data_IF_247979202118
#
_entry.id   IF_247979202118
#
_cell.length_a   1.000
_cell.length_b   1.000
_cell.length_c   1.000
_cell.angle_alpha   90.00
_cell.angle_beta   90.00
_cell.angle_gamma   90.00
#
_symmetry.space_group_name_H-M   'P 1'
#
loop_
_entity.id
_entity.type
_entity.pdbx_description
1 polymer ?
#
# COMPACT_ATOMS: atom_id res chain seq x y z
N UNK A 1 -46.46 43.31 6.19
CA UNK A 1 -45.64 42.41 5.69
C UNK A 1 -44.89 42.19 6.24
N UNK A 2 -45.30 40.86 6.41
CA UNK A 2 -43.83 39.74 7.73
C UNK A 2 -43.29 39.55 6.30
N UNK A 3 -41.63 39.93 6.50
CA UNK A 3 -40.90 39.21 5.51
C UNK A 3 -40.51 37.80 6.54
N UNK A 4 -41.26 37.05 5.56
CA UNK A 4 -41.02 35.71 5.66
C UNK A 4 -39.53 35.35 5.89
N UNK A 5 -38.63 35.02 6.39
CA UNK A 5 -37.39 34.66 6.42
C UNK A 5 -36.85 33.41 6.29
N UNK A 6 -38.04 32.15 5.19
CA UNK A 6 -37.87 31.02 4.98
C UNK A 6 -37.08 30.63 4.09
N UNK A 7 -35.70 31.21 3.85
CA UNK A 7 -34.60 29.85 3.23
C UNK A 7 -33.36 30.22 3.85
N UNK A 8 -33.46 29.20 5.38
CA UNK A 8 -32.22 28.60 5.89
C UNK A 8 -31.72 27.81 5.09
N UNK A 9 -31.39 27.86 3.17
CA UNK A 9 -30.84 26.70 2.81
C UNK A 9 -29.59 27.14 2.54
N UNK A 10 -28.84 27.39 3.48
CA UNK A 10 -27.32 26.94 2.97
C UNK A 10 -27.02 26.06 4.55
N UNK A 11 -26.80 24.92 4.33
CA UNK A 11 -26.30 23.83 4.98
C UNK A 11 -24.90 23.41 3.93
N UNK A 12 -24.04 23.95 3.95
CA UNK A 12 -22.88 23.85 2.92
C UNK A 12 -22.50 22.33 3.25
N UNK A 13 -22.61 21.45 2.78
CA UNK A 13 -22.32 20.05 2.86
C UNK A 13 -20.82 20.05 3.30
N UNK A 14 -20.44 19.40 4.42
CA UNK A 14 -19.24 19.54 5.16
C UNK A 14 -18.31 18.98 4.37
N UNK A 15 -17.60 19.45 3.80
CA UNK A 15 -16.91 18.46 2.92
C UNK A 15 -15.26 18.11 3.99
N UNK A 16 -14.40 17.53 3.81
CA UNK A 16 -13.75 17.04 4.73
C UNK A 16 -12.44 17.03 3.65
N UNK A 17 -11.34 16.79 4.62
CA UNK A 17 -9.73 15.93 4.51
C UNK A 17 -9.61 14.79 4.69
N UNK A 18 -9.25 14.41 3.89
CA UNK A 18 -9.03 12.76 3.69
C UNK A 18 -7.20 12.54 3.40
N UNK A 19 -6.47 12.24 4.25
CA UNK A 19 -5.15 12.21 4.23
C UNK A 19 -3.91 10.85 5.46
N UNK A 20 -3.23 10.94 4.24
CA UNK A 20 -2.71 9.78 4.92
C UNK A 20 -0.93 9.89 4.48
N UNK A 21 -0.47 8.94 4.95
CA UNK A 21 1.08 8.86 4.60
C UNK A 21 1.20 7.02 3.50
N UNK A 22 2.03 6.85 3.04
CA UNK A 22 2.48 5.79 2.43
C UNK A 22 3.99 5.63 3.01
N UNK A 23 4.26 4.31 3.59
CA UNK A 23 5.54 4.42 4.21
C UNK A 23 5.94 2.98 4.03
N UNK A 24 7.56 2.88 3.95
CA UNK A 24 7.83 1.27 4.03
C UNK A 24 8.26 1.14 5.54
N UNK A 25 8.23 -0.27 5.91
CA UNK A 25 8.49 -0.24 7.18
C UNK A 25 9.71 0.33 8.06
N UNK A 26 10.59 0.77 7.74
CA UNK A 26 11.39 1.45 8.40
C UNK A 26 11.28 3.32 8.07
N UNK A 27 9.37 3.37 7.79
CA UNK A 27 9.04 4.53 8.11
C UNK A 27 9.74 5.76 7.10
N UNK A 28 10.38 5.55 5.68
CA UNK A 28 10.91 5.92 4.71
C UNK A 28 9.07 6.44 4.09
N UNK A 29 9.15 7.25 3.36
CA UNK A 29 8.12 8.33 2.71
C UNK A 29 8.22 7.49 1.25
N UNK A 30 6.84 6.54 0.40
CA UNK A 30 7.21 6.46 -0.62
C UNK A 30 6.65 7.46 -1.47
N UNK A 31 7.39 8.00 -2.74
CA UNK A 31 7.16 9.19 -3.46
C UNK A 31 6.60 8.53 -4.50
N UNK A 32 5.70 9.44 -4.88
CA UNK A 32 4.51 9.27 -6.41
C UNK A 32 3.93 7.62 -6.83
N UNK A 33 4.07 7.59 -5.77
CA UNK A 33 2.44 6.61 -5.53
C UNK A 33 1.32 6.71 -5.77
N UNK A 34 0.83 6.83 -6.38
CA UNK A 34 -1.03 6.98 -6.98
C UNK A 34 -1.69 6.29 -5.72
N UNK A 35 -2.87 7.17 -4.97
CA UNK A 35 -3.76 7.02 -4.30
C UNK A 35 -5.02 7.42 -4.94
N UNK A 36 -5.66 6.13 -4.94
CA UNK A 36 -7.27 6.52 -5.45
C UNK A 36 -8.03 6.86 -4.04
N UNK A 37 -9.04 7.41 -4.33
CA UNK A 37 -10.04 8.03 -3.29
C UNK A 37 -11.51 7.70 -3.83
N UNK A 38 -12.20 6.97 -3.78
CA UNK A 38 -13.29 6.38 -4.18
C UNK A 38 -14.72 6.68 -2.51
N UNK A 39 -15.63 7.69 -3.21
CA UNK A 39 -16.44 8.05 -2.68
C UNK A 39 -17.89 7.96 -3.16
N UNK A 40 -18.58 7.19 -2.90
CA UNK A 40 -19.98 7.01 -3.88
C UNK A 40 -19.50 6.95 -5.47
N UNK A 41 -20.13 8.10 -6.06
CA UNK A 41 -19.54 8.33 -7.22
C UNK A 41 -18.87 8.88 -7.39
N UNK A 42 -17.61 9.93 -6.60
CA UNK A 42 -16.67 10.37 -6.86
C UNK A 42 -15.64 9.51 -6.82
N UNK A 43 -14.59 9.81 -7.58
CA UNK A 43 -13.47 9.04 -7.54
C UNK A 43 -12.28 10.13 -8.28
N UNK A 44 -11.51 10.10 -6.97
CA UNK A 44 -10.04 11.46 -6.84
C UNK A 44 -9.22 10.34 -7.32
N UNK A 45 -7.87 11.00 -7.90
CA UNK A 45 -6.26 10.60 -7.50
C UNK A 45 -5.36 11.73 -7.29
N UNK A 46 -4.56 11.13 -6.35
CA UNK A 46 -3.08 11.97 -5.84
C UNK A 46 -1.87 11.01 -6.04
N UNK A 47 -0.89 12.11 -6.17
CA UNK A 47 0.25 11.71 -5.80
C UNK A 47 0.84 11.54 -4.37
N UNK A 48 1.47 10.96 -3.48
CA UNK A 48 2.26 10.92 -2.32
C UNK A 48 3.74 11.71 -2.96
N UNK A 49 3.81 13.06 -1.93
CA UNK A 49 4.77 13.71 -2.05
C UNK A 49 6.48 12.74 -1.49
N UNK A 50 7.56 13.75 -1.41
CA UNK A 50 9.06 13.10 -1.28
C UNK A 50 8.77 12.14 0.37
N UNK A 51 8.02 13.00 1.63
CA UNK A 51 7.46 12.34 2.24
C UNK A 51 6.63 10.94 2.60
N UNK A 52 6.52 10.38 1.15
CA UNK A 52 5.40 9.67 1.51
C UNK A 52 3.31 10.24 1.31
N UNK A 53 3.22 11.20 1.85
CA UNK A 53 2.03 11.52 2.12
C UNK A 53 1.11 12.07 1.22
N UNK A 54 0.21 11.41 1.52
CA UNK A 54 -1.20 12.29 0.08
C UNK A 54 -2.36 13.07 1.04
N UNK A 55 -3.19 13.82 0.61
CA UNK A 55 -4.13 14.24 1.12
C UNK A 55 -5.55 14.69 -0.09
N UNK A 56 -6.31 14.56 -0.42
CA UNK A 56 -7.73 14.79 -0.64
C UNK A 56 -8.43 16.03 0.15
N UNK A 57 -8.47 17.22 -0.46
CA UNK A 57 -9.21 18.35 -0.13
C UNK A 57 -10.52 18.03 -0.40
N UNK A 58 -11.55 18.52 0.35
CA UNK A 58 -13.17 18.72 -0.50
C UNK A 58 -13.92 17.31 -0.45
N UNK A 59 -13.86 16.26 0.26
CA UNK A 59 -14.21 15.09 0.02
C UNK A 59 -15.42 15.16 0.90
N UNK A 60 -16.57 14.32 0.42
CA UNK A 60 -18.22 14.37 0.71
C UNK A 60 -18.00 13.73 2.02
N UNK A 61 -18.74 13.91 3.28
CA UNK A 61 -18.64 13.18 4.24
C UNK A 61 -19.19 12.05 4.54
N UNK A 62 -19.01 10.92 3.03
CA UNK A 62 -19.56 10.06 2.72
C UNK A 62 -18.84 8.66 3.28
N UNK A 63 -19.29 7.52 2.90
CA UNK A 63 -17.74 6.28 3.12
C UNK A 63 -17.13 6.11 1.90
N UNK A 64 -15.90 5.92 2.33
CA UNK A 64 -14.67 6.04 1.16
C UNK A 64 -13.63 5.29 1.21
N UNK A 65 -13.20 4.94 0.18
CA UNK A 65 -12.47 3.92 0.01
C UNK A 65 -10.98 4.52 -0.06
N UNK A 66 -9.95 3.97 0.45
CA UNK A 66 -8.30 4.51 -0.54
C UNK A 66 -8.05 3.42 -0.87
N UNK A 67 -7.32 3.55 -2.32
CA UNK A 67 -6.36 2.41 -2.76
C UNK A 67 -5.29 3.03 -2.94
N UNK A 68 -3.78 2.88 -2.76
CA UNK A 68 -2.99 3.11 -2.92
C UNK A 68 -2.31 2.12 -3.98
N UNK A 69 -1.54 2.51 -5.13
CA UNK A 69 -0.97 1.77 -6.40
C UNK A 69 0.54 1.89 -6.68
N UNK A 70 1.53 1.61 -7.04
CA UNK A 70 2.26 2.19 -7.58
C UNK A 70 3.29 0.64 -8.01
N UNK A 71 3.59 0.73 -9.25
CA UNK A 71 4.27 -0.51 -10.50
C UNK A 71 5.10 -0.02 -11.53
N UNK A 72 6.26 0.97 -10.56
CA UNK A 72 7.30 1.50 -11.40
C UNK A 72 8.25 0.66 -10.63
N UNK A 73 10.08 0.75 -11.91
CA UNK A 73 11.08 0.26 -11.37
C UNK A 73 11.14 -1.09 -10.40
N UNK A 74 10.45 -2.11 -11.34
CA UNK A 74 10.72 -3.27 -10.46
C UNK A 74 12.03 -3.87 -9.61
N UNK A 75 13.06 -3.28 -10.40
CA UNK A 75 14.33 -3.92 -10.15
C UNK A 75 14.90 -3.03 -9.00
N UNK A 76 14.30 -2.07 -8.41
CA UNK A 76 14.34 -0.66 -7.01
C UNK A 76 14.99 -1.96 -6.13
N UNK A 77 15.91 -1.62 -5.62
CA UNK A 77 16.12 -2.64 -4.58
C UNK A 77 16.53 -4.10 -4.37
N UNK A 78 15.84 -4.63 -5.65
CA UNK A 78 15.84 -6.38 -6.02
C UNK A 78 17.29 -6.40 -6.30
N UNK A 79 17.81 -7.24 -5.24
CA UNK A 79 19.37 -7.96 -5.79
C UNK A 79 19.52 -9.71 -5.80
N UNK A 80 20.48 -9.82 -6.04
CA UNK A 80 20.78 -11.48 -6.06
C UNK A 80 20.71 -12.07 -4.36
N UNK A 81 21.16 -10.87 -2.93
CA UNK A 81 21.50 -11.19 -1.91
C UNK A 81 19.72 -11.33 -1.41
N UNK A 82 18.82 -10.96 -2.02
CA UNK A 82 17.33 -11.28 -1.94
C UNK A 82 17.13 -12.50 -1.60
N UNK A 83 18.00 -12.98 -3.04
CA UNK A 83 16.81 -14.18 -3.28
C UNK A 83 18.02 -15.43 -2.68
N UNK A 84 19.28 -15.25 -2.07
CA UNK A 84 19.68 -15.50 -1.07
C UNK A 84 18.69 -15.85 0.35
N UNK A 85 18.34 -14.82 1.47
CA UNK A 85 17.36 -14.64 2.01
C UNK A 85 16.20 -15.02 1.98
N UNK A 86 15.61 -15.65 0.48
CA UNK A 86 14.44 -16.06 0.21
C UNK A 86 14.45 -17.40 0.42
N UNK A 87 15.91 -17.90 -0.38
CA UNK A 87 16.15 -19.18 0.16
C UNK A 87 16.27 -20.06 1.30
N UNK A 88 16.87 -19.22 2.24
CA UNK A 88 17.38 -19.79 3.55
C UNK A 88 15.82 -19.68 4.38
N UNK A 89 14.90 -18.78 4.29
CA UNK A 89 13.74 -18.67 4.77
C UNK A 89 13.09 -20.19 4.49
N UNK A 90 12.66 -20.49 3.20
CA UNK A 90 12.16 -21.76 2.95
C UNK A 90 12.90 -22.67 2.94
N UNK A 91 14.22 -22.65 3.38
CA UNK A 91 14.92 -23.89 4.25
C UNK A 91 14.84 -23.71 5.83
N UNK A 92 13.68 -23.01 6.30
CA UNK A 92 14.16 -22.77 7.79
C UNK A 92 15.48 -22.49 8.39
N UNK A 93 16.28 -22.13 7.34
CA UNK A 93 18.20 -21.83 8.41
C UNK A 93 17.67 -19.85 8.77
N UNK A 94 17.09 -19.61 7.93
CA UNK A 94 16.93 -17.79 8.25
C UNK A 94 15.74 -17.53 7.78
N UNK A 95 14.57 -17.41 9.05
CA UNK A 95 13.31 -17.25 8.74
C UNK A 95 13.19 -15.43 8.12
N UNK A 96 12.99 -14.83 7.38
CA UNK A 96 12.35 -13.85 7.67
C UNK A 96 11.74 -12.93 8.62
N UNK A 97 11.33 -11.77 9.31
CA UNK A 97 11.10 -11.72 10.64
C UNK A 97 10.43 -10.89 10.69
N UNK A 98 9.45 -10.44 9.63
CA UNK A 98 8.87 -9.70 9.37
C UNK A 98 7.48 -9.96 8.38
N UNK A 99 6.42 -9.89 8.54
CA UNK A 99 5.29 -10.29 7.64
C UNK A 99 5.06 -9.39 6.04
N UNK A 100 5.59 -8.21 6.75
CA UNK A 100 5.92 -7.50 5.14
C UNK A 100 7.07 -7.91 4.35
N UNK A 101 8.06 -8.32 4.99
CA UNK A 101 9.28 -9.21 4.20
C UNK A 101 8.64 -10.42 3.61
N UNK A 102 8.00 -11.14 4.12
CA UNK A 102 7.16 -12.69 3.63
C UNK A 102 6.13 -12.21 2.43
N UNK A 103 5.52 -10.84 2.92
CA UNK A 103 4.42 -10.90 1.66
C UNK A 103 5.72 -9.86 0.41
N UNK A 104 6.50 -9.78 0.49
CA UNK A 104 7.63 -9.11 -0.40
C UNK A 104 7.95 -10.58 -1.16
N UNK A 105 8.63 -11.24 -0.33
CA UNK A 105 9.12 -12.85 -1.07
C UNK A 105 8.14 -13.61 -2.20
N UNK A 106 6.60 -13.51 -1.77
CA UNK A 106 5.57 -13.56 -2.65
C UNK A 106 5.54 -13.27 -3.78
N UNK A 107 6.77 -13.36 -4.76
CA UNK A 107 6.85 -12.83 -6.41
C UNK A 107 5.61 -12.79 -7.10
N UNK A 108 4.87 -14.00 -7.04
CA UNK A 108 4.04 -14.35 -8.13
C UNK A 108 2.52 -14.28 -7.39
N UNK A 109 2.15 -14.23 -5.87
CA UNK A 109 1.40 -13.69 -5.49
C UNK A 109 0.07 -14.49 -5.03
N UNK A 110 1.11 -15.92 -4.89
CA UNK A 110 0.52 -17.27 -4.36
C UNK A 110 0.15 -17.15 -3.38
N UNK A 111 0.20 -16.19 -2.46
CA UNK A 111 0.21 -16.31 -1.18
C UNK A 111 1.21 -17.72 -0.48
N UNK A 112 2.15 -17.90 -0.55
CA UNK A 112 2.69 -18.40 -0.69
C UNK A 112 4.98 -18.22 -0.76
N UNK A 113 5.87 -18.21 0.18
CA UNK A 113 7.17 -18.08 -0.32
C UNK A 113 7.70 -20.00 -0.88
N UNK A 114 8.03 -19.90 -2.02
CA UNK A 114 8.30 -21.18 -2.76
C UNK A 114 9.46 -20.65 -3.50
N UNK A 115 10.39 -21.77 -3.78
CA UNK A 115 11.52 -22.08 -4.87
C UNK A 115 10.64 -21.16 -6.20
N UNK A 116 9.87 -20.85 -6.40
CA UNK A 116 8.72 -20.57 -7.94
C UNK A 116 9.22 -18.93 -7.65
N UNK A 117 8.91 -18.24 -6.77
CA UNK A 117 9.33 -16.77 -6.17
C UNK A 117 10.86 -16.55 -7.10
N UNK A 118 12.01 -17.18 -6.11
CA UNK A 118 12.95 -16.91 -6.24
C UNK A 118 13.04 -16.96 -8.60
N UNK A 119 12.82 -18.23 -9.15
CA UNK A 119 12.43 -18.07 -10.02
C UNK A 119 12.17 -16.63 -11.02
N UNK A 120 11.09 -16.64 -10.82
CA UNK A 120 10.37 -15.24 -11.17
C UNK A 120 11.28 -14.36 -11.19
N UNK A 121 11.76 -13.93 -9.60
CA UNK A 121 12.83 -12.70 -9.20
C UNK A 121 13.87 -13.01 -10.47
N UNK A 122 14.43 -13.87 -10.14
CA UNK A 122 15.68 -14.20 -11.41
C UNK A 122 15.14 -13.70 -12.42
N UNK A 123 14.24 -14.31 -13.15
CA UNK A 123 13.62 -13.49 -14.96
C UNK A 123 13.72 -11.94 -14.54
N UNK A 124 13.49 -11.44 -13.67
CA UNK A 124 13.43 -9.91 -13.65
C UNK A 124 14.73 -9.64 -13.41
N UNK A 125 15.64 -9.82 -12.53
CA UNK A 125 17.06 -9.12 -12.57
C UNK A 125 18.17 -9.54 -13.84
N UNK A 126 17.19 -10.38 -14.71
CA UNK A 126 17.94 -10.61 -15.62
C UNK A 126 17.56 -10.17 -16.78
N UNK A 127 16.14 -9.39 -16.83
CA UNK A 127 15.27 -8.77 -17.90
C UNK A 127 14.91 -9.67 -18.81
N UNK A 128 14.52 -10.67 -18.30
CA UNK A 128 13.80 -11.25 -18.75
C UNK A 128 12.15 -11.23 -18.81
N UNK A 129 11.76 -10.80 -17.59
CA UNK A 129 10.91 -9.63 -17.52
C UNK A 129 11.23 -8.05 -17.23
N UNK A 130 10.12 -7.38 -17.67
CA UNK A 130 10.02 -6.40 -17.27
C UNK A 130 9.23 -5.55 -16.20
N UNK A 131 8.38 -6.72 -16.34
CA UNK A 131 7.85 -6.42 -14.43
C UNK A 131 6.56 -7.94 -14.48
N UNK A 132 6.50 -7.94 -13.05
CA UNK A 132 6.07 -9.37 -12.79
C UNK A 132 4.38 -9.26 -13.20
N UNK A 133 4.62 -10.24 -13.54
CA UNK A 133 3.32 -11.19 -14.62
C UNK A 133 2.09 -10.86 -13.97
N UNK A 134 2.13 -11.44 -12.49
CA UNK A 134 1.05 -11.77 -11.38
C UNK A 134 1.03 -10.69 -10.07
N UNK A 135 1.63 -9.71 -10.33
CA UNK A 135 1.93 -8.76 -9.37
C UNK A 135 1.96 -7.29 -9.69
N UNK A 136 1.86 -6.87 -8.53
CA UNK A 136 2.82 -4.99 -8.40
C UNK A 136 3.97 -4.51 -7.85
N UNK A 137 4.71 -3.91 -8.89
CA UNK A 137 6.36 -4.26 -8.08
C UNK A 137 5.89 -3.35 -6.74
N UNK A 138 5.00 -2.91 -6.08
CA UNK A 138 4.96 -2.51 -4.84
C UNK A 138 3.64 -2.95 -4.16
N UNK A 139 3.47 -3.56 -3.18
CA UNK A 139 2.20 -3.63 -2.30
C UNK A 139 2.04 -2.75 -0.82
N UNK A 140 0.58 -2.62 -0.93
CA UNK A 140 0.49 -1.60 0.54
C UNK A 140 -0.45 -2.64 1.32
N UNK A 141 -0.25 -2.70 2.65
CA UNK A 141 -1.40 -2.57 3.57
C UNK A 141 -1.33 -2.13 4.97
N UNK A 142 -3.17 -1.78 4.88
CA UNK A 142 -3.43 -1.15 6.10
C UNK A 142 -2.38 -0.97 7.64
N UNK A 143 -1.96 -0.15 7.69
CA UNK A 143 -1.63 0.17 8.96
C UNK A 143 -1.38 -0.38 10.23
N UNK A 144 -2.96 0.30 10.02
CA UNK A 144 -3.35 -0.32 11.39
C UNK A 144 -4.24 -1.95 11.39
N UNK A 145 -3.47 -2.96 10.35
CA UNK A 145 -3.61 -4.22 10.14
C UNK A 145 -2.96 -5.10 10.61
N UNK A 146 -3.35 -5.72 12.05
CA UNK A 146 -2.67 -6.72 12.77
C UNK A 146 -2.48 -7.72 12.16
N UNK A 147 -1.62 -8.74 11.60
CA UNK A 147 -1.68 -9.73 11.60
C UNK A 147 -1.36 -10.66 12.74
N UNK A 148 -2.47 -11.55 12.50
CA UNK A 148 -3.02 -12.79 13.53
C UNK A 148 -1.93 -13.89 14.01
N UNK A 149 -1.14 -14.09 12.98
CA UNK A 149 0.16 -14.66 13.07
C UNK A 149 1.59 -13.99 11.87
N UNK A 150 2.54 -12.86 12.87
CA UNK A 150 2.93 -12.71 11.99
C UNK A 150 4.10 -13.50 11.51
N UNK A 151 4.51 -14.47 11.81
CA UNK A 151 4.87 -15.44 11.23
C UNK A 151 4.08 -16.36 9.91
N UNK A 152 3.27 -15.96 9.75
CA UNK A 152 2.71 -16.83 8.45
C UNK A 152 1.54 -15.20 8.25
N UNK A 153 1.72 -14.27 7.24
CA UNK A 153 1.04 -13.37 7.05
C UNK A 153 -0.34 -14.02 6.02
N UNK A 154 0.11 -14.85 5.08
CA UNK A 154 -1.29 -15.27 4.44
C UNK A 154 -1.75 -16.23 4.94
N UNK A 155 -1.69 -16.44 6.58
CA UNK A 155 -3.10 -17.38 7.11
C UNK A 155 -4.57 -16.47 7.34
N UNK A 156 -4.03 -15.09 6.78
CA UNK A 156 -5.58 -14.56 6.76
C UNK A 156 -5.24 -13.11 5.20
N UNK A 157 -6.56 -13.22 4.97
CA UNK A 157 -6.64 -11.65 4.03
C UNK A 157 -6.06 -10.69 4.53
N UNK A 158 -5.15 -9.56 4.36
CA UNK A 158 -4.76 -8.53 4.67
C UNK A 158 -5.27 -7.45 3.74
N UNK A 159 -5.63 -6.32 4.30
CA UNK A 159 -6.44 -5.16 3.61
C UNK A 159 -5.27 -4.56 2.89
N UNK A 160 -5.73 -4.41 1.08
CA UNK A 160 -4.87 -3.65 0.60
C UNK A 160 -5.23 -2.21 0.18
N UNK A 161 -6.38 -2.00 0.90
CA UNK A 161 -7.22 -0.68 0.63
C UNK A 161 -7.79 -0.45 2.07
N UNK A 162 -8.05 1.24 2.67
CA UNK A 162 -8.78 1.67 3.74
C UNK A 162 -10.34 1.59 3.42
N UNK A 163 -10.74 0.52 4.12
CA UNK A 163 -12.41 1.65 3.66
C UNK A 163 -13.16 2.04 5.08
N UNK A 164 -13.58 3.38 5.05
CA UNK A 164 -14.01 4.28 6.32
C UNK A 164 -15.61 4.31 6.13
N UNK A 165 -16.43 4.59 7.48
CA UNK A 165 -17.60 5.79 7.33
C UNK A 165 -17.00 6.70 6.90
N UNK A 166 -17.26 7.36 6.44
CA UNK A 166 -16.76 8.97 5.60
C UNK A 166 -16.21 9.63 6.75
N UNK A 167 -15.37 10.44 6.31
CA UNK A 167 -14.58 11.18 7.88
C UNK A 167 -15.23 12.23 7.39
N UNK A 168 -15.08 12.08 9.41
CA UNK A 168 -15.45 12.95 10.42
C UNK A 168 -14.74 14.34 10.81
N UNK A 169 -15.44 15.20 11.33
CA UNK A 169 -14.00 16.49 11.55
C UNK A 169 -12.66 16.19 11.94
N UNK A 170 -12.44 14.97 11.88
CA UNK A 170 -11.48 14.78 12.58
C UNK A 170 -10.92 13.02 11.66
N UNK A 171 -10.67 13.50 10.89
CA UNK A 171 -10.72 11.85 10.28
C UNK A 171 -8.81 11.28 10.70
N UNK A 172 -9.73 10.00 10.93
CA UNK A 172 -8.63 9.57 10.57
C UNK A 172 -7.38 9.22 9.97
N UNK A 173 -5.71 9.07 10.37
CA UNK A 173 -4.77 9.68 9.46
C UNK A 173 -4.61 7.79 8.54
N UNK A 174 -5.24 7.54 7.27
CA UNK A 174 -5.14 6.62 6.83
C UNK A 174 -3.45 6.01 6.57
N UNK A 175 -3.01 5.60 6.96
CA UNK A 175 -1.59 5.72 6.59
C UNK A 175 -1.36 3.90 5.90
N UNK A 176 -0.36 3.45 5.28
CA UNK A 176 0.03 2.22 4.84
C UNK A 176 1.13 1.81 4.80
N UNK A 177 1.63 0.67 5.31
CA UNK A 177 2.63 0.06 5.13
C UNK A 177 3.22 -0.28 3.87
N UNK A 178 4.12 0.36 2.68
CA UNK A 178 4.19 -0.74 1.73
C UNK A 178 5.04 -1.15 1.33
N UNK A 179 5.40 -2.12 0.82
CA UNK A 179 6.48 -3.20 0.55
C UNK A 179 7.12 -3.63 -1.09
N UNK A 180 8.29 -3.30 -1.37
CA UNK A 180 8.79 -3.61 -2.64
C UNK A 180 8.75 -5.58 -2.88
N UNK A 181 8.34 -6.22 -3.51
CA UNK A 181 8.12 -7.18 -4.30
C UNK A 181 9.70 -7.49 -5.09
N UNK A 182 10.12 -8.14 -3.90
CA UNK A 182 11.66 -8.98 -4.47
C UNK A 182 12.32 -8.29 -3.70
N UNK A 183 12.24 -7.40 -2.58
CA UNK A 183 13.19 -6.95 -2.01
C UNK A 183 13.16 -7.24 -0.40
N UNK A 184 13.50 -8.12 0.20
CA UNK A 184 13.55 -8.59 1.43
C UNK A 184 14.83 -8.12 2.67
N UNK A 185 15.45 -7.41 1.76
CA UNK A 185 16.97 -6.49 2.31
C UNK A 185 16.80 -5.91 2.79
N UNK A 186 16.04 -5.03 2.60
CA UNK A 186 15.13 -3.32 2.63
C UNK A 186 16.35 -2.42 1.88
N UNK A 187 16.66 -2.99 0.66
CA UNK A 187 17.53 -2.38 -0.31
C UNK A 187 16.65 -1.35 -1.13
N UNK A 188 15.41 -1.26 -0.93
CA UNK A 188 14.60 -0.05 -2.05
C UNK A 188 14.68 1.36 -1.52
N UNK A 189 15.13 2.19 -2.61
CA UNK A 189 14.88 3.38 -2.31
C UNK A 189 13.47 4.24 -2.57
N UNK A 190 12.76 4.88 -2.02
CA UNK A 190 11.55 6.00 -1.63
C UNK A 190 11.81 6.89 -3.51
N UNK A 191 13.07 7.17 -3.46
CA UNK A 191 13.33 7.67 -4.80
C UNK A 191 13.18 6.95 -6.22
#
# INVERSE_FOLDING_TARGET
VEINDNNAVCNPGSFVQVAGALKTEDQDGIEAANVQLQAGPLNLFGLTDDQGLFAFNSVPPSPCTLTPLKDDNPLNGVSTYDLVLISKHILGFEPLDSPYKMIAADANRSNSITTFDIVQLRKLILGIFSELPDNTSWRFVDKAFVFPNPANPFETAFPESISGKGPHAVAPVHDFIGLKVGDVSDGASSQ
#
